data_IF_349342909136
#
_entry.id   IF_349342909136
#
_cell.length_a   1.000
_cell.length_b   1.000
_cell.length_c   1.000
_cell.angle_alpha   90.00
_cell.angle_beta   90.00
_cell.angle_gamma   90.00
#
_symmetry.space_group_name_H-M   'P 1'
#
loop_
_entity.id
_entity.type
_entity.pdbx_description
1 polymer ?
#
# COMPACT_ATOMS: atom_id res chain seq x y z
N UNK A 1 0.03 -40.45 -42.46
CA UNK A 1 0.62 -40.79 -41.21
C UNK A 1 -0.26 -41.27 -40.29
N UNK A 2 -0.65 -42.67 -39.74
CA UNK A 2 -1.11 -43.34 -39.04
C UNK A 2 -0.53 -42.39 -37.71
N UNK A 3 -1.18 -41.71 -36.76
CA UNK A 3 -0.83 -41.78 -35.28
C UNK A 3 -0.93 -43.12 -34.14
N UNK A 4 -0.20 -43.41 -33.67
CA UNK A 4 -0.29 -44.36 -32.98
C UNK A 4 -1.42 -44.15 -31.61
N UNK A 5 -2.24 -44.94 -31.98
CA UNK A 5 -3.32 -44.63 -30.60
C UNK A 5 -2.54 -45.53 -29.26
N UNK A 6 -2.73 -44.45 -28.48
CA UNK A 6 -1.92 -45.21 -26.63
C UNK A 6 -3.18 -45.58 -25.75
N UNK A 7 -3.19 -46.96 -26.21
CA UNK A 7 -3.91 -48.25 -25.42
C UNK A 7 -3.74 -48.01 -23.89
N UNK A 8 -4.78 -47.03 -22.95
CA UNK A 8 -4.13 -47.19 -22.07
C UNK A 8 -4.36 -48.77 -20.94
N UNK A 9 -3.34 -48.60 -20.02
CA UNK A 9 -2.67 -49.92 -19.56
C UNK A 9 -4.11 -49.55 -18.16
N UNK A 10 -3.54 -51.42 -17.81
CA UNK A 10 -5.02 -51.94 -16.85
C UNK A 10 -5.01 -51.07 -16.06
N UNK A 11 -4.40 -50.20 -14.88
CA UNK A 11 -3.67 -49.29 -14.17
C UNK A 11 -4.39 -47.72 -14.52
N UNK A 12 -4.03 -47.53 -15.25
CA UNK A 12 -4.70 -46.27 -16.14
C UNK A 12 -6.43 -46.38 -16.46
N UNK A 13 -6.54 -47.20 -16.44
CA UNK A 13 -7.99 -47.33 -16.72
C UNK A 13 -8.70 -47.81 -15.64
N UNK A 14 -8.18 -48.19 -14.39
CA UNK A 14 -8.59 -47.91 -13.39
C UNK A 14 -8.99 -46.90 -12.40
N UNK A 15 -7.66 -45.95 -12.86
CA UNK A 15 -7.38 -44.90 -12.21
C UNK A 15 -8.67 -43.65 -12.87
N UNK A 16 -8.71 -43.93 -13.90
CA UNK A 16 -10.20 -43.20 -14.82
C UNK A 16 -11.38 -43.60 -14.40
N UNK A 17 -11.71 -44.50 -14.51
CA UNK A 17 -12.63 -45.18 -13.55
C UNK A 17 -13.32 -44.54 -11.95
N UNK A 18 -12.27 -44.41 -11.86
CA UNK A 18 -12.47 -43.92 -10.01
C UNK A 18 -12.58 -42.59 -10.24
N UNK A 19 -11.73 -41.35 -11.08
CA UNK A 19 -11.64 -40.56 -11.63
C UNK A 19 -13.42 -39.96 -11.87
N UNK A 20 -14.18 -40.69 -12.87
CA UNK A 20 -15.63 -40.05 -13.50
C UNK A 20 -16.13 -40.95 -12.42
N UNK A 21 -16.11 -41.57 -11.56
CA UNK A 21 -17.00 -41.91 -10.03
C UNK A 21 -16.96 -41.17 -9.28
N UNK A 22 -15.94 -40.85 -8.65
CA UNK A 22 -15.52 -38.78 -8.24
C UNK A 22 -16.53 -37.65 -8.69
N UNK A 23 -15.87 -37.48 -9.91
CA UNK A 23 -16.55 -36.39 -10.65
C UNK A 23 -18.38 -36.40 -10.52
N UNK A 24 -18.85 -37.94 -10.69
CA UNK A 24 -20.08 -37.93 -10.81
C UNK A 24 -21.18 -38.35 -9.41
N UNK A 25 -20.00 -38.33 -8.27
CA UNK A 25 -20.53 -38.07 -6.89
C UNK A 25 -20.66 -36.56 -6.47
N UNK A 26 -19.73 -35.83 -6.98
CA UNK A 26 -19.90 -34.29 -6.77
C UNK A 26 -20.55 -33.66 -7.47
N UNK A 27 -20.69 -34.06 -8.75
CA UNK A 27 -21.82 -33.37 -9.41
C UNK A 27 -23.47 -33.64 -9.05
N UNK A 28 -23.68 -35.05 -8.67
CA UNK A 28 -24.97 -35.44 -8.15
C UNK A 28 -25.67 -34.77 -6.55
N UNK A 29 -24.26 -34.41 -5.73
CA UNK A 29 -24.46 -33.80 -4.65
C UNK A 29 -24.75 -32.38 -5.02
N UNK A 30 -23.94 -31.37 -5.73
CA UNK A 30 -24.22 -30.09 -6.82
C UNK A 30 -25.53 -30.23 -7.13
N UNK A 31 -26.36 -31.00 -7.24
CA UNK A 31 -27.40 -31.24 -8.24
C UNK A 31 -28.77 -31.58 -7.33
N UNK A 32 -28.17 -32.19 -5.86
CA UNK A 32 -29.28 -32.79 -5.16
C UNK A 32 -29.61 -31.87 -3.91
N UNK A 33 -28.76 -30.52 -3.76
CA UNK A 33 -28.92 -28.99 -3.48
C UNK A 33 -30.03 -28.65 -3.87
N UNK A 34 -31.18 -28.66 -3.82
CA UNK A 34 -32.34 -27.91 -4.26
C UNK A 34 -32.33 -26.03 -4.02
N UNK A 35 -32.82 -25.24 -4.94
CA UNK A 35 -32.52 -24.18 -4.85
C UNK A 35 -33.39 -23.60 -3.89
N UNK A 36 -33.39 -22.42 -2.74
CA UNK A 36 -33.57 -21.66 -2.10
C UNK A 36 -34.61 -21.01 -2.64
N UNK A 37 -36.16 -20.83 -2.54
CA UNK A 37 -36.79 -20.25 -2.67
C UNK A 37 -36.74 -18.72 -2.72
N UNK A 38 -36.27 -18.13 -3.90
CA UNK A 38 -36.02 -16.27 -4.28
C UNK A 38 -37.06 -15.73 -3.41
N UNK A 39 -37.27 -15.09 -2.50
CA UNK A 39 -38.11 -14.09 -2.01
C UNK A 39 -38.16 -12.89 -2.67
N UNK A 40 -39.54 -12.24 -3.51
CA UNK A 40 -39.01 -11.07 -4.43
C UNK A 40 -38.60 -9.73 -3.29
N UNK A 41 -37.68 -9.29 -3.99
CA UNK A 41 -37.16 -7.86 -3.71
C UNK A 41 -38.48 -6.64 -3.75
N UNK A 42 -38.74 -6.20 -2.20
CA UNK A 42 -39.37 -5.27 -2.36
C UNK A 42 -38.34 -4.05 -2.40
N UNK A 43 -38.36 -3.13 -3.03
CA UNK A 43 -38.13 -2.14 -2.87
C UNK A 43 -38.08 -1.06 -2.00
N UNK A 44 -37.66 -0.45 -1.14
CA UNK A 44 -38.65 0.53 -0.55
C UNK A 44 -38.64 2.18 -1.32
N UNK A 45 -39.40 2.86 -1.24
CA UNK A 45 -39.69 4.10 -1.44
C UNK A 45 -38.71 4.89 -1.02
N UNK A 46 -37.51 5.29 -1.73
CA UNK A 46 -37.09 6.76 -1.30
C UNK A 46 -38.21 8.09 -1.41
N UNK A 47 -38.04 8.54 0.42
CA UNK A 47 -38.21 9.32 0.61
C UNK A 47 -37.57 10.70 -0.03
N UNK A 48 -37.43 11.64 -0.95
CA UNK A 48 -36.81 12.68 -1.19
C UNK A 48 -37.14 13.74 -0.26
N UNK A 49 -36.17 13.81 0.11
CA UNK A 49 -35.81 14.95 1.43
C UNK A 49 -34.79 15.72 0.57
N UNK A 50 -35.35 16.95 0.37
CA UNK A 50 -35.60 17.53 -0.47
C UNK A 50 -33.91 18.68 0.03
N UNK A 51 -33.45 19.17 -1.48
CA UNK A 51 -32.17 19.70 -1.14
C UNK A 51 -32.10 21.13 -0.64
N UNK A 52 -33.66 21.48 -0.18
CA UNK A 52 -33.42 23.01 0.34
C UNK A 52 -33.47 22.93 1.75
N UNK A 53 -33.44 21.49 2.64
CA UNK A 53 -33.13 21.93 3.55
C UNK A 53 -31.98 21.93 4.07
N UNK A 54 -31.37 20.96 3.49
CA UNK A 54 -29.76 21.13 3.74
C UNK A 54 -29.21 22.20 3.55
N UNK A 55 -29.49 23.26 2.56
CA UNK A 55 -28.88 24.25 2.37
C UNK A 55 -29.15 25.38 2.82
N UNK A 56 -30.38 25.26 3.90
CA UNK A 56 -30.45 26.33 4.83
C UNK A 56 -29.77 25.97 5.76
N UNK A 57 -29.47 24.61 6.82
CA UNK A 57 -28.66 24.40 7.43
C UNK A 57 -27.93 24.89 7.32
N UNK A 58 -26.66 25.02 6.07
CA UNK A 58 -25.43 25.20 5.85
C UNK A 58 -25.20 26.59 6.13
N UNK A 59 -26.25 27.69 5.91
CA UNK A 59 -26.43 28.93 5.57
C UNK A 59 -26.25 29.51 7.17
N UNK A 60 -26.93 28.91 7.66
CA UNK A 60 -27.38 29.09 9.58
C UNK A 60 -25.66 28.69 10.24
N UNK A 61 -25.03 27.70 9.91
CA UNK A 61 -23.58 27.16 10.31
C UNK A 61 -22.68 28.34 9.66
N UNK A 62 -22.39 28.60 8.53
CA UNK A 62 -21.39 29.53 8.56
C UNK A 62 -21.29 31.14 8.74
N UNK A 63 -22.96 31.59 9.13
CA UNK A 63 -23.25 32.90 10.26
C UNK A 63 -22.51 32.68 11.62
N UNK A 64 -22.50 31.63 12.29
CA UNK A 64 -22.14 31.15 13.32
C UNK A 64 -20.81 31.43 13.35
N UNK A 65 -19.78 30.74 12.76
CA UNK A 65 -18.43 31.35 11.98
C UNK A 65 -17.68 32.05 11.85
N UNK A 66 -18.53 32.72 11.22
CA UNK A 66 -18.40 34.68 10.81
C UNK A 66 -17.73 35.49 12.34
N UNK A 67 -18.42 35.25 13.40
CA UNK A 67 -17.90 35.98 14.66
C UNK A 67 -16.91 35.63 15.44
N UNK A 68 -15.54 36.03 14.69
CA UNK A 68 -14.23 35.94 15.37
C UNK A 68 -14.61 36.90 16.47
N UNK A 69 -13.55 36.82 17.82
CA UNK A 69 -13.29 37.60 18.55
C UNK A 69 -11.76 37.80 18.60
N UNK A 70 -11.40 39.10 18.20
CA UNK A 70 -9.65 39.57 17.62
C UNK A 70 -8.71 39.38 19.49
N UNK A 71 -8.20 38.81 19.60
CA UNK A 71 -7.08 39.22 20.68
C UNK A 71 -5.96 40.26 20.20
N UNK A 72 -5.82 41.59 21.06
CA UNK A 72 -5.36 42.59 20.61
C UNK A 72 -3.56 42.29 21.01
N UNK A 73 -2.74 43.07 20.84
CA UNK A 73 -1.32 42.65 20.48
C UNK A 73 -0.37 43.32 22.30
N UNK A 74 0.67 41.99 22.44
CA UNK A 74 1.71 42.68 23.39
C UNK A 74 2.82 41.75 23.15
N UNK A 75 4.01 42.52 23.81
CA UNK A 75 5.28 43.02 23.01
C UNK A 75 6.39 41.98 23.21
N UNK A 76 7.44 42.65 22.18
CA UNK A 76 8.93 42.34 22.19
C UNK A 76 9.34 42.33 23.44
N UNK A 77 9.86 41.16 23.86
CA UNK A 77 11.50 41.39 25.11
C UNK A 77 12.37 40.27 24.12
N UNK A 78 13.63 41.41 24.09
CA UNK A 78 14.67 40.68 23.51
C UNK A 78 15.39 40.88 25.49
N UNK A 79 16.21 39.56 25.05
CA UNK A 79 16.75 38.35 26.37
C UNK A 79 18.20 38.79 25.24
N UNK A 80 19.28 39.05 25.70
CA UNK A 80 20.76 39.12 25.46
C UNK A 80 21.28 37.71 26.26
N UNK A 81 21.27 37.02 24.74
CA UNK A 81 22.13 36.30 25.01
C UNK A 81 23.69 36.48 25.43
N UNK A 82 24.24 35.74 26.40
CA UNK A 82 25.56 36.35 26.66
C UNK A 82 26.47 34.87 26.51
N UNK A 83 27.10 34.77 25.68
CA UNK A 83 28.05 33.61 25.67
C UNK A 83 28.64 33.08 26.42
N UNK A 84 29.02 31.56 26.78
CA UNK A 84 30.03 31.04 27.74
C UNK A 84 31.31 30.40 26.81
N UNK A 85 32.16 30.84 27.06
CA UNK A 85 33.72 30.36 26.89
C UNK A 85 33.67 28.61 26.30
N UNK A 86 34.42 28.44 25.44
CA UNK A 86 34.33 27.71 24.51
C UNK A 86 35.43 26.49 25.67
N UNK A 87 34.70 25.04 26.35
CA UNK A 87 35.43 23.99 26.80
C UNK A 87 35.11 23.09 25.39
N UNK A 88 36.71 22.74 25.34
CA UNK A 88 36.71 21.84 24.66
C UNK A 88 36.64 20.81 24.98
N UNK A 89 35.43 20.13 24.28
CA UNK A 89 35.34 18.58 24.02
C UNK A 89 36.45 17.61 22.91
N UNK A 90 37.44 16.94 24.12
CA UNK A 90 38.23 16.53 23.38
C UNK A 90 37.32 15.12 22.68
N UNK A 91 37.85 15.52 21.01
CA UNK A 91 36.96 14.32 20.48
C UNK A 91 37.96 12.97 20.85
N UNK A 92 36.63 12.32 21.30
CA UNK A 92 37.61 10.54 21.38
C UNK A 92 37.90 10.28 19.58
N UNK A 93 39.02 10.24 19.26
CA UNK A 93 39.54 9.50 18.04
C UNK A 93 39.35 8.24 17.92
N UNK A 94 38.81 7.86 16.51
CA UNK A 94 38.80 6.89 16.13
C UNK A 94 37.48 5.27 17.13
N UNK A 95 36.28 5.82 16.72
CA UNK A 95 35.31 4.78 16.72
C UNK A 95 34.88 4.83 15.56
N UNK A 96 35.69 3.84 14.76
CA UNK A 96 34.37 3.67 13.50
C UNK A 96 33.57 2.78 13.52
N UNK A 97 32.27 3.78 13.23
CA UNK A 97 30.51 3.56 13.30
C UNK A 97 30.59 2.15 12.13
N UNK A 98 31.25 0.95 12.22
CA UNK A 98 30.81 -0.01 11.61
C UNK A 98 29.06 0.07 10.92
N UNK A 99 29.11 1.13 10.09
CA UNK A 99 27.53 0.97 9.87
C UNK A 99 26.93 -0.23 9.50
N UNK A 100 26.41 -1.06 10.84
CA UNK A 100 25.48 -2.34 10.68
C UNK A 100 24.69 -2.26 9.56
N UNK A 101 25.12 -2.48 8.23
CA UNK A 101 24.46 -3.04 7.13
C UNK A 101 23.35 -3.37 7.10
N UNK A 102 22.01 -3.44 6.80
CA UNK A 102 20.73 -3.44 7.27
C UNK A 102 20.68 -4.97 6.55
N UNK A 103 20.66 -6.15 7.33
CA UNK A 103 20.26 -7.34 6.94
C UNK A 103 18.89 -7.80 6.90
N UNK A 104 18.42 -8.20 5.60
CA UNK A 104 17.13 -8.77 5.25
C UNK A 104 16.72 -9.31 6.13
N UNK A 105 15.70 -9.74 7.39
CA UNK A 105 14.95 -10.34 8.08
C UNK A 105 14.18 -11.70 7.31
N UNK A 106 14.03 -11.64 5.68
CA UNK A 106 13.44 -12.22 4.65
C UNK A 106 13.62 -12.01 3.10
N UNK A 107 14.27 -12.99 2.48
CA UNK A 107 14.77 -12.51 1.25
C UNK A 107 13.33 -13.05 0.15
N UNK A 108 12.59 -12.07 -0.30
CA UNK A 108 11.27 -12.91 -1.24
C UNK A 108 12.36 -13.41 -2.45
N UNK A 109 12.79 -14.73 -2.11
CA UNK A 109 13.42 -15.39 -3.99
C UNK A 109 12.22 -15.29 -4.63
N UNK A 110 11.95 -14.35 -5.98
CA UNK A 110 11.67 -14.72 -7.32
C UNK A 110 12.99 -14.78 -7.73
N UNK A 111 12.90 -14.98 -8.89
CA UNK A 111 14.13 -15.18 -10.31
C UNK A 111 14.17 -13.76 -10.56
N UNK A 112 14.59 -12.74 -10.82
CA UNK A 112 15.54 -12.02 -11.00
C UNK A 112 14.98 -11.63 -12.44
N UNK A 113 13.81 -11.22 -13.09
CA UNK A 113 13.86 -10.52 -14.25
C UNK A 113 14.35 -9.28 -13.95
N UNK A 114 15.16 -8.67 -14.84
CA UNK A 114 15.75 -7.06 -14.54
C UNK A 114 15.20 -6.03 -14.22
N UNK A 115 15.15 -5.10 -13.49
CA UNK A 115 14.01 -4.37 -12.89
C UNK A 115 13.70 -3.71 -14.72
N UNK A 116 12.62 -3.91 -14.81
CA UNK A 116 11.96 -3.21 -15.77
C UNK A 116 10.45 -2.91 -15.66
N UNK A 117 9.22 -2.06 -16.05
CA UNK A 117 8.30 -1.77 -15.91
C UNK A 117 7.73 -3.60 -16.13
N UNK A 118 6.61 -4.21 -15.80
CA UNK A 118 6.07 -5.17 -15.66
C UNK A 118 4.97 -4.50 -16.88
N UNK A 119 4.71 -5.00 -18.12
CA UNK A 119 4.03 -4.21 -19.22
C UNK A 119 2.35 -4.43 -18.26
N UNK A 120 1.81 -3.11 -18.88
CA UNK A 120 0.26 -3.09 -18.40
C UNK A 120 -0.14 -4.49 -19.60
N UNK A 121 -1.41 -4.87 -18.67
CA UNK A 121 -2.63 -5.78 -19.67
C UNK A 121 -3.05 -4.33 -20.09
N UNK A 122 -3.90 -4.78 -21.36
CA UNK A 122 -4.93 -3.95 -22.47
C UNK A 122 -5.96 -3.09 -21.54
N UNK A 123 -6.29 -3.82 -20.04
CA UNK A 123 -6.94 -3.54 -19.73
C UNK A 123 -6.95 -2.76 -18.06
N UNK A 124 -5.79 -1.82 -18.17
CA UNK A 124 -5.12 -0.99 -16.95
C UNK A 124 -4.48 -1.77 -15.93
N UNK A 125 -4.75 -3.14 -15.94
CA UNK A 125 -4.05 -4.00 -14.82
C UNK A 125 -2.61 -4.54 -15.10
N UNK A 126 -2.10 -4.70 -14.30
CA UNK A 126 -0.48 -5.00 -14.08
C UNK A 126 -0.07 -6.57 -14.86
N UNK A 127 0.50 -6.53 -15.80
CA UNK A 127 0.72 -8.44 -16.03
C UNK A 127 1.01 -9.03 -15.01
N UNK A 128 1.33 -9.05 -14.03
CA UNK A 128 1.35 -9.56 -12.87
C UNK A 128 -0.22 -10.57 -12.87
N UNK A 129 -1.18 -9.11 -12.25
CA UNK A 129 -2.72 -9.59 -12.43
C UNK A 129 -3.44 -11.02 -13.59
N UNK A 130 -2.59 -11.07 -14.20
CA UNK A 130 -3.10 -11.97 -15.42
C UNK A 130 -3.91 -13.35 -14.91
N UNK A 131 -2.76 -14.11 -13.91
CA UNK A 131 -3.21 -15.32 -13.20
C UNK A 131 -2.99 -14.88 -11.77
N UNK A 132 -3.45 -15.57 -11.09
CA UNK A 132 -3.70 -16.21 -9.50
C UNK A 132 -2.42 -16.04 -9.01
N UNK A 133 -2.22 -14.97 -8.07
CA UNK A 133 -0.50 -14.55 -7.61
C UNK A 133 -0.64 -14.53 -6.14
N UNK A 134 0.58 -14.60 -5.61
CA UNK A 134 0.67 -14.05 -4.18
C UNK A 134 0.90 -12.54 -3.85
N UNK A 135 0.54 -12.15 -2.85
CA UNK A 135 0.54 -11.11 -2.12
C UNK A 135 0.83 -11.23 -0.42
N UNK A 136 2.02 -10.11 -0.30
CA UNK A 136 2.16 -10.17 1.00
C UNK A 136 1.17 -8.98 1.79
N UNK A 137 0.73 -8.92 2.88
CA UNK A 137 -0.42 -8.26 3.78
C UNK A 137 0.66 -7.75 4.69
N UNK A 138 0.73 -6.08 4.48
CA UNK A 138 1.31 -5.28 5.98
C UNK A 138 0.47 -4.38 6.22
N UNK A 139 0.29 -3.71 7.61
CA UNK A 139 -0.35 -2.59 8.40
C UNK A 139 0.57 -1.18 8.31
N UNK A 140 -0.19 -0.18 8.05
CA UNK A 140 0.06 0.78 8.15
C UNK A 140 -0.70 1.76 8.37
N UNK A 141 -0.57 2.75 9.93
CA UNK A 141 -1.72 3.29 10.39
C UNK A 141 -2.95 2.64 10.91
N UNK A 142 -2.92 1.56 11.04
CA UNK A 142 -4.25 0.55 10.83
C UNK A 142 -4.90 0.32 9.79
N UNK A 143 -4.10 0.43 8.68
CA UNK A 143 -4.88 0.36 7.25
C UNK A 143 -4.10 -0.97 6.24
N UNK A 144 -4.72 -1.85 6.36
CA UNK A 144 -4.13 -3.48 5.51
C UNK A 144 -3.71 -3.45 3.96
N UNK A 145 -2.74 -3.26 3.53
CA UNK A 145 -2.32 -2.70 2.00
C UNK A 145 -2.03 -4.28 2.01
N UNK A 146 -2.06 -4.61 1.05
CA UNK A 146 -1.42 -5.86 0.09
C UNK A 146 -0.52 -5.42 -1.37
N UNK A 147 0.50 -6.08 -1.05
CA UNK A 147 1.63 -6.02 -2.46
C UNK A 147 1.91 -7.37 -2.86
N UNK A 148 2.23 -7.41 -4.18
CA UNK A 148 2.27 -8.76 -5.28
C UNK A 148 3.73 -9.10 -4.50
N UNK A 149 4.14 -10.62 -4.20
CA UNK A 149 5.23 -11.14 -4.18
C UNK A 149 6.30 -10.96 -5.06
N UNK A 150 5.58 -10.81 -6.09
CA UNK A 150 6.73 -10.26 -7.84
C UNK A 150 7.30 -9.12 -8.02
N UNK A 151 6.43 -8.29 -7.40
CA UNK A 151 7.23 -7.01 -6.96
C UNK A 151 8.10 -6.88 -5.70
N UNK A 152 7.92 -7.86 -4.95
CA UNK A 152 8.86 -7.26 -3.47
C UNK A 152 10.18 -7.71 -3.24
N UNK A 153 11.60 -7.27 -2.89
CA UNK A 153 12.70 -7.65 -2.79
C UNK A 153 13.19 -8.05 -1.46
N UNK A 154 13.24 -7.70 -0.42
CA UNK A 154 13.16 -7.71 1.06
C UNK A 154 12.89 -7.11 2.29
N UNK A 155 12.70 -7.93 3.11
CA UNK A 155 12.10 -7.11 4.02
C UNK A 155 13.25 -6.64 5.52
N UNK A 156 13.35 -4.97 5.65
CA UNK A 156 14.15 -4.91 6.41
C UNK A 156 13.77 -4.66 8.08
N UNK A 157 14.62 -5.22 9.18
CA UNK A 157 13.85 -4.64 10.95
C UNK A 157 14.47 -2.99 10.45
N UNK A 158 13.43 -2.60 11.21
CA UNK A 158 14.31 -0.90 11.47
C UNK A 158 14.24 -0.74 13.60
N UNK A 159 13.78 -2.50 14.07
CA UNK A 159 14.87 -1.88 15.46
C UNK A 159 16.16 -1.81 15.62
N UNK A 160 15.84 -0.65 16.45
CA UNK A 160 17.35 -0.39 16.94
C UNK A 160 18.50 0.00 15.23
N UNK A 161 17.78 0.56 14.59
CA UNK A 161 18.89 1.06 13.54
C UNK A 161 17.97 2.66 13.38
N UNK A 162 18.64 3.60 12.86
CA UNK A 162 19.03 4.90 12.71
C UNK A 162 18.90 5.42 10.89
N UNK A 163 18.00 6.13 10.54
CA UNK A 163 17.50 6.00 9.36
C UNK A 163 18.65 7.63 8.89
N UNK A 164 18.90 7.92 7.97
CA UNK A 164 19.94 9.01 7.68
C UNK A 164 19.00 9.83 7.21
N UNK A 165 18.35 11.04 7.77
CA UNK A 165 17.71 12.34 7.02
C UNK A 165 18.52 12.50 5.70
N UNK A 166 17.56 12.87 4.96
CA UNK A 166 18.40 14.11 4.15
C UNK A 166 17.58 15.46 4.16
N UNK A 167 18.11 16.75 4.30
CA UNK A 167 17.83 17.67 4.02
C UNK A 167 17.15 18.52 3.25
N UNK A 168 16.12 19.30 3.02
CA UNK A 168 15.51 19.37 1.89
C UNK A 168 14.77 18.81 1.24
N UNK A 169 14.40 17.38 1.29
CA UNK A 169 13.81 16.53 0.84
C UNK A 169 11.77 16.43 1.43
N UNK A 170 11.02 15.94 0.36
CA UNK A 170 9.77 16.29 1.03
C UNK A 170 9.83 15.74 2.14
N UNK A 171 8.85 16.05 3.12
CA UNK A 171 8.21 15.03 4.30
C UNK A 171 8.03 13.53 4.61
N UNK A 172 7.70 12.98 3.13
CA UNK A 172 7.35 11.67 3.22
C UNK A 172 8.62 10.79 2.78
N UNK A 173 9.45 11.30 2.57
CA UNK A 173 10.83 10.31 2.91
C UNK A 173 11.81 10.73 4.20
N UNK A 174 11.30 9.17 4.96
CA UNK A 174 12.37 9.32 6.19
C UNK A 174 14.21 9.06 6.09
N UNK A 175 14.61 8.84 5.38
CA UNK A 175 16.05 9.10 5.34
C UNK A 175 16.37 7.65 4.49
N UNK A 176 17.78 7.75 4.49
CA UNK A 176 18.24 5.80 3.70
C UNK A 176 18.93 5.50 5.02
N UNK A 177 18.34 3.94 4.46
CA UNK A 177 18.53 2.69 5.09
C UNK A 177 19.60 2.37 4.53
N UNK A 178 20.76 2.09 5.32
CA UNK A 178 22.56 1.41 4.55
C UNK A 178 22.16 -0.23 4.59
N UNK A 179 21.97 -0.91 3.37
CA UNK A 179 21.08 -2.32 3.54
C UNK A 179 22.04 -3.13 2.51
N UNK A 180 22.36 -4.28 2.67
CA UNK A 180 23.38 -5.55 1.95
C UNK A 180 23.44 -5.00 0.62
N UNK A 181 21.89 -4.46 -0.32
CA UNK A 181 21.82 -4.31 -1.58
C UNK A 181 21.95 -2.71 -1.72
N UNK A 182 22.29 -2.06 -0.99
CA UNK A 182 22.96 -0.58 -1.57
C UNK A 182 21.82 0.09 -0.27
N UNK A 183 21.90 1.65 -0.61
CA UNK A 183 21.50 2.62 0.19
C UNK A 183 20.06 2.86 -0.60
N UNK A 184 19.30 2.51 0.40
CA UNK A 184 17.53 2.07 0.54
C UNK A 184 16.95 3.60 0.66
N UNK A 185 16.41 4.56 -0.06
CA UNK A 185 15.91 5.33 -0.26
C UNK A 185 14.17 4.89 1.08
N UNK A 186 13.98 5.38 2.32
CA UNK A 186 12.90 4.96 2.99
C UNK A 186 11.64 6.02 2.56
N UNK A 187 10.75 5.22 2.13
CA UNK A 187 9.17 6.21 2.15
C UNK A 187 8.60 6.10 3.14
N UNK A 188 7.72 7.09 3.94
CA UNK A 188 6.29 6.76 4.56
C UNK A 188 5.14 6.38 4.23
N UNK A 189 5.61 5.27 4.21
CA UNK A 189 3.60 4.77 3.51
C UNK A 189 2.48 5.08 3.82
N UNK A 190 2.49 5.92 4.95
CA UNK A 190 1.19 6.05 5.85
C UNK A 190 0.57 6.99 4.97
N UNK A 191 1.76 8.34 5.06
CA UNK A 191 1.70 9.41 4.03
C UNK A 191 1.18 9.35 2.99
N UNK A 192 1.48 8.70 2.02
CA UNK A 192 1.19 8.00 0.84
C UNK A 192 -0.03 8.02 0.55
N UNK A 193 -0.59 6.99 1.57
CA UNK A 193 -1.98 6.13 1.38
C UNK A 193 -3.06 6.79 2.04
N UNK A 194 -2.77 7.98 3.05
CA UNK A 194 -3.18 8.50 3.91
C UNK A 194 -3.12 9.88 4.26
N UNK A 195 -3.02 10.54 3.44
CA UNK A 195 -2.47 11.91 3.63
C UNK A 195 -3.62 12.80 4.54
N UNK A 196 -4.57 12.91 4.38
CA UNK A 196 -5.46 13.92 5.63
C UNK A 196 -5.45 13.22 6.58
N UNK A 197 -5.12 12.25 7.23
CA UNK A 197 -5.44 11.16 8.06
C UNK A 197 -4.38 11.21 8.62
N UNK A 198 -2.98 11.25 8.40
CA UNK A 198 -1.39 11.30 8.93
C UNK A 198 -1.19 12.09 10.26
N UNK A 199 -1.04 11.54 11.43
CA UNK A 199 -0.43 12.01 12.24
C UNK A 199 0.96 11.76 12.48
N UNK A 200 2.13 12.48 13.32
CA UNK A 200 3.33 12.55 13.44
C UNK A 200 3.51 10.81 14.44
N UNK A 201 2.67 10.63 15.21
CA UNK A 201 3.02 9.37 16.02
C UNK A 201 2.95 8.17 15.37
N UNK A 202 2.64 8.23 13.70
CA UNK A 202 2.75 6.87 13.20
C UNK A 202 4.09 6.94 12.61
N UNK A 203 4.83 7.80 12.62
CA UNK A 203 6.38 7.57 12.51
C UNK A 203 7.17 6.69 13.56
N UNK A 204 6.98 7.32 14.27
CA UNK A 204 7.38 6.29 15.64
C UNK A 204 7.11 4.83 15.82
N UNK A 205 5.84 4.54 15.32
CA UNK A 205 5.58 3.50 14.89
C UNK A 205 5.70 2.14 13.38
N UNK A 206 7.10 2.77 13.12
CA UNK A 206 7.17 2.01 11.98
C UNK A 206 8.53 0.77 12.53
N UNK A 207 8.16 -0.43 12.16
CA UNK A 207 8.95 -1.26 12.43
C UNK A 207 10.25 -2.29 11.43
N UNK A 208 9.26 -1.94 10.39
CA UNK A 208 9.92 -2.79 9.11
C UNK A 208 9.99 -1.84 7.92
N UNK A 209 10.96 -1.80 6.50
CA UNK A 209 10.91 -1.64 5.79
C UNK A 209 10.89 -2.87 4.93
N UNK A 210 10.20 -2.56 3.49
CA UNK A 210 9.75 -3.38 3.08
C UNK A 210 10.66 -2.69 1.35
N UNK A 211 11.62 -3.04 1.03
CA UNK A 211 11.77 -3.21 -0.05
C UNK A 211 11.39 -3.92 -1.62
N UNK A 212 11.45 -2.79 -2.91
CA UNK A 212 10.81 -3.27 -4.00
C UNK A 212 11.70 -3.54 -4.95
N UNK A 213 11.58 -4.73 -5.25
CA UNK A 213 12.41 -5.26 -6.70
C UNK A 213 12.57 -4.49 -7.62
N UNK A 214 13.67 -3.88 -8.26
CA UNK A 214 14.07 -3.10 -9.16
C UNK A 214 14.36 -2.03 -8.80
N UNK A 215 14.16 -1.41 -7.34
CA UNK A 215 14.02 -0.51 -7.35
C UNK A 215 15.15 0.41 -5.51
N UNK A 216 15.60 1.13 -5.84
CA UNK A 216 16.45 1.87 -4.79
C UNK A 216 15.80 2.16 -3.75
N UNK A 217 14.99 2.07 -3.32
CA UNK A 217 13.86 2.69 -2.48
C UNK A 217 12.69 1.62 -1.66
N UNK A 218 12.30 1.84 -0.83
CA UNK A 218 11.42 0.78 0.25
C UNK A 218 10.06 1.96 1.18
N UNK A 219 9.37 0.82 1.63
CA UNK A 219 8.14 1.21 2.19
C UNK A 219 8.33 0.80 3.94
N UNK A 220 7.99 2.29 4.66
CA UNK A 220 8.44 1.94 5.92
C UNK A 220 6.71 1.57 6.28
N UNK A 221 6.72 0.43 6.87
CA UNK A 221 5.25 -0.15 7.50
C UNK A 221 5.40 -0.22 9.00
N UNK A 222 4.59 -0.93 9.53
CA UNK A 222 4.30 -1.08 11.01
C UNK A 222 4.78 -2.53 11.92
N UNK A 223 4.03 -3.25 10.22
CA UNK A 223 3.75 -4.56 10.98
C UNK A 223 3.68 -5.06 9.28
N UNK A 224 4.36 -6.12 8.97
CA UNK A 224 4.54 -7.46 8.14
C UNK A 224 3.43 -8.09 8.88
N UNK A 225 2.21 -8.79 7.86
CA UNK A 225 1.45 -9.60 8.47
C UNK A 225 1.58 -11.19 7.41
N UNK A 226 1.04 -11.86 6.43
CA UNK A 226 0.65 -12.94 6.52
C UNK A 226 0.69 -12.93 4.72
N UNK A 227 1.31 -13.58 4.05
CA UNK A 227 1.26 -13.65 2.58
C UNK A 227 -0.35 -14.34 2.17
N UNK A 228 -0.94 -14.23 0.88
CA UNK A 228 -2.29 -14.65 0.83
C UNK A 228 -2.15 -15.13 -0.81
N UNK A 229 -2.49 -16.05 -1.26
CA UNK A 229 -2.55 -16.47 -3.22
C UNK A 229 -4.29 -15.63 -3.38
N UNK A 230 -3.95 -14.70 -4.21
CA UNK A 230 -5.32 -14.28 -4.60
C UNK A 230 -5.63 -14.67 -6.01
N UNK A 231 -6.93 -14.41 -6.41
CA UNK A 231 -7.38 -14.63 -7.73
C UNK A 231 -7.97 -13.56 -8.11
N UNK A 232 -7.72 -12.92 -9.20
CA UNK A 232 -7.71 -11.78 -9.96
C UNK A 232 -9.68 -11.45 -9.67
N UNK A 233 -10.36 -12.54 -9.86
CA UNK A 233 -11.65 -12.17 -9.57
C UNK A 233 -12.18 -11.71 -8.15
N UNK A 234 -11.03 -12.43 -7.05
CA UNK A 234 -11.62 -11.70 -5.91
C UNK A 234 -11.11 -9.81 -5.58
N UNK A 235 -10.66 -9.56 -6.73
CA UNK A 235 -9.96 -8.05 -6.42
C UNK A 235 -11.22 -6.93 -7.30
N UNK A 236 -11.81 -6.29 -6.82
CA UNK A 236 -12.19 -4.93 -7.40
C UNK A 236 -11.46 -4.48 -8.00
N UNK A 237 -11.03 -4.53 -9.26
CA UNK A 237 -10.09 -3.25 -9.75
C UNK A 237 -10.94 -2.18 -10.18
N UNK A 238 -9.80 -1.05 -10.04
CA UNK A 238 -10.34 0.20 -10.00
C UNK A 238 -10.01 0.47 -11.99
N UNK A 239 -11.14 1.34 -12.36
CA UNK A 239 -11.14 1.01 -13.72
C UNK A 239 -10.36 3.01 -13.63
N UNK A 240 -10.97 3.94 -13.08
CA UNK A 240 -10.53 5.08 -12.72
C UNK A 240 -9.97 5.73 -11.68
N UNK A 241 -8.38 5.40 -11.78
CA UNK A 241 -7.77 5.69 -10.76
C UNK A 241 -7.23 7.09 -10.22
N UNK A 242 -8.11 7.73 -11.09
CA UNK A 242 -7.76 9.54 -10.69
C UNK A 242 -6.57 9.93 -9.83
N UNK A 243 -6.73 10.35 -8.76
CA UNK A 243 -6.35 10.62 -7.66
C UNK A 243 -5.21 9.83 -6.99
N UNK A 244 -5.46 8.72 -6.75
CA UNK A 244 -4.54 7.46 -6.39
C UNK A 244 -3.99 6.42 -7.83
N UNK A 245 -3.32 6.80 -8.25
CA UNK A 245 -3.02 5.75 -9.43
C UNK A 245 -2.35 4.62 -8.69
N UNK A 246 -1.72 4.18 -7.61
CA UNK A 246 -1.11 3.66 -7.23
C UNK A 246 -1.95 2.31 -6.42
N UNK A 247 -3.13 2.74 -6.44
CA UNK A 247 -3.88 1.71 -6.06
C UNK A 247 -4.55 1.07 -6.90
N UNK A 248 -4.03 -0.34 -7.09
CA UNK A 248 -4.70 -0.83 -8.47
C UNK A 248 -6.23 -1.65 -7.98
N UNK A 249 -6.45 -2.15 -6.89
CA UNK A 249 -8.12 -2.34 -6.43
C UNK A 249 -8.14 -2.85 -5.31
N UNK A 250 -9.26 -2.54 -4.49
CA UNK A 250 -9.15 -3.78 -3.25
C UNK A 250 -9.63 -4.97 -2.94
N UNK A 251 -9.50 -5.88 -2.37
CA UNK A 251 -9.29 -7.41 -2.49
C UNK A 251 -10.65 -7.34 -1.54
N UNK A 252 -11.39 -8.43 -1.75
CA UNK A 252 -12.97 -8.55 -1.90
C UNK A 252 -13.30 -9.27 -0.17
N UNK A 253 -12.24 -10.69 -0.44
CA UNK A 253 -12.70 -11.41 1.20
C UNK A 253 -11.49 -10.73 2.35
N UNK A 254 -10.71 -9.76 1.91
CA UNK A 254 -10.11 -9.43 3.13
C UNK A 254 -9.79 -7.62 3.20
N UNK A 255 -10.40 -7.03 2.59
CA UNK A 255 -11.04 -5.86 2.95
C UNK A 255 -9.70 -5.27 2.71
N UNK A 256 -8.54 -5.00 2.27
CA UNK A 256 -7.80 -4.56 1.77
C UNK A 256 -6.70 -3.86 0.26
N UNK A 257 -6.26 -3.17 0.43
CA UNK A 257 -5.77 -2.06 -0.70
C UNK A 257 -4.68 -3.08 -1.37
N UNK A 258 -5.57 -3.23 -2.72
CA UNK A 258 -3.89 -3.54 -3.11
C UNK A 258 -3.36 -2.64 -4.37
N UNK A 259 -2.10 -2.84 -3.82
CA UNK A 259 -0.86 -1.79 -4.34
C UNK A 259 -0.60 -1.98 -5.71
N UNK A 260 -0.14 -0.95 -6.92
CA UNK A 260 0.52 -1.09 -7.71
C UNK A 260 1.92 -0.66 -7.43
N UNK A 261 2.54 -1.34 -7.53
CA UNK A 261 3.93 -1.02 -7.44
C UNK A 261 4.39 -0.02 -8.64
N UNK A 262 4.47 -0.67 -9.98
CA UNK A 262 4.99 0.35 -11.26
C UNK A 262 4.30 2.05 -10.74
N UNK A 263 2.93 1.90 -10.66
CA UNK A 263 2.54 3.16 -10.67
C UNK A 263 2.71 4.12 -9.57
N UNK A 264 3.23 3.41 -8.50
CA UNK A 264 4.12 4.09 -7.15
C UNK A 264 5.45 4.52 -7.78
N UNK A 265 5.88 3.94 -8.08
CA UNK A 265 7.48 3.73 -8.59
C UNK A 265 7.40 5.09 -9.56
N UNK A 266 6.51 5.18 -10.61
CA UNK A 266 6.34 6.36 -11.48
C UNK A 266 6.34 7.49 -11.03
N UNK A 267 4.97 7.56 -9.52
CA UNK A 267 4.38 9.15 -8.59
C UNK A 267 6.29 9.07 -8.08
N UNK A 268 6.87 8.61 -7.67
CA UNK A 268 7.93 8.34 -6.96
C UNK A 268 9.13 9.55 -7.70
N UNK A 269 9.19 8.84 -8.54
CA UNK A 269 10.53 9.19 -10.03
C UNK A 269 10.09 10.50 -10.30
N UNK A 270 8.85 10.93 -10.76
CA UNK A 270 8.34 12.40 -11.48
C UNK A 270 8.32 13.11 -10.62
N UNK A 271 7.92 12.95 -9.02
CA UNK A 271 8.11 14.12 -7.96
C UNK A 271 6.51 14.25 -7.69
N UNK A 272 5.78 14.01 -8.13
CA UNK A 272 4.10 14.15 -8.60
C UNK A 272 3.77 14.41 -6.98
N UNK A 273 4.27 13.57 -6.54
CA UNK A 273 3.47 14.12 -4.97
C UNK A 273 2.81 15.62 -4.32
N UNK A 274 3.85 16.29 -4.86
CA UNK A 274 4.06 18.03 -4.36
C UNK A 274 2.23 18.47 -4.83
N UNK A 275 1.85 17.89 -5.91
CA UNK A 275 0.00 17.73 -5.96
C UNK A 275 -0.83 17.17 -5.11
N UNK A 276 -0.49 15.92 -4.52
CA UNK A 276 -1.45 15.29 -4.10
C UNK A 276 -1.96 16.33 -2.72
N UNK A 277 -1.31 16.95 -2.57
CA UNK A 277 -1.59 17.84 -1.12
C UNK A 277 -1.90 19.02 -1.43
N UNK A 278 -2.05 19.06 -2.90
CA UNK A 278 -2.45 20.47 -2.82
C UNK A 278 -4.06 21.11 -3.45
N UNK A 279 -4.68 19.54 -3.56
CA UNK A 279 -6.08 19.41 -4.05
C UNK A 279 -7.20 20.19 -2.95
N UNK A 280 -6.46 21.36 -2.38
CA UNK A 280 -7.53 22.50 -1.70
C UNK A 280 -7.67 23.74 -2.18
N UNK A 281 -8.40 23.50 -3.39
CA UNK A 281 -9.08 24.55 -4.32
C UNK A 281 -8.94 26.20 -2.92
N UNK A 282 -8.32 27.36 -3.29
CA UNK A 282 -7.85 28.29 -2.79
C UNK A 282 -10.02 29.15 -3.51
N UNK A 283 -10.12 29.51 -2.78
CA UNK A 283 -11.62 30.46 -3.41
C UNK A 283 -10.74 31.91 -4.00
N UNK A 284 -11.02 31.65 -5.46
CA UNK A 284 -10.54 33.13 -5.65
C UNK A 284 -11.44 33.83 -5.83
N UNK A 285 -10.96 35.25 -5.61
CA UNK A 285 -11.16 36.71 -5.19
C UNK A 285 -11.85 37.05 -6.35
#
# INVERSE_FOLDING_TARGET
MKQPVLIPTRPQLALQSYLDGLLQEATEELLAAEPEPVMPLVMPEVETVGLDDFAAAVLEEQVRDAVVPAPAPAPAVVVPIRAPAALAVEWPEGGQVEQALARPLVDVHLPTAPGGRLPALSDGRPAWAAEPFECLLFDVAGLTLAVPLVCLGSIYSLAGRELTPLFGQPEWFLGILPSQSGNLKVLDTARWVMPDRYRDDFREGLQYVISVQGYEWGLAVHQVSRSLRLDPNEIKWRTQRGQRPWLAGTVIEHMCALLDVAELAELIASGAVKHMAKAVPAPQA
#
